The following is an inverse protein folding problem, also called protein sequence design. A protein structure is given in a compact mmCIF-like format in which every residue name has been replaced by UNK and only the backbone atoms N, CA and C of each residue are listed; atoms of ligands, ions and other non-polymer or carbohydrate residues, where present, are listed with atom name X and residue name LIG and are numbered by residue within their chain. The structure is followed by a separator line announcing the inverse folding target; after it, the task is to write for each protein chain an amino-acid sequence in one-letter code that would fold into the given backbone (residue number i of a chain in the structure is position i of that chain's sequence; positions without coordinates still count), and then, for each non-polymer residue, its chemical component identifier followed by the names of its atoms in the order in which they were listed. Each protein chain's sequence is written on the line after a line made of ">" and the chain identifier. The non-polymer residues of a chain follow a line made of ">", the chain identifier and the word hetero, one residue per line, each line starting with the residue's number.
data_IF_457530864370
#
_entry.id   IF_457530864370
#
_cell.length_a   1.000
_cell.length_b   1.000
_cell.length_c   1.000
_cell.angle_alpha   90.00
_cell.angle_beta   90.00
_cell.angle_gamma   90.00
#
_symmetry.space_group_name_H-M   'P 1'
#
loop_
_entity.id
_entity.type
_entity.pdbx_description
1 polymer ?
#
# COMPACT_ATOMS: atom_id res chain seq x y z
N UNK A 1 47.92 -5.92 -53.49
CA UNK A 1 46.42 -6.01 -53.16
C UNK A 1 46.16 -7.28 -52.62
N UNK A 2 46.10 -7.51 -51.46
CA UNK A 2 45.92 -8.96 -50.47
C UNK A 2 46.24 -8.36 -49.35
N UNK A 3 46.08 -7.85 -48.72
CA UNK A 3 46.62 -6.99 -47.11
C UNK A 3 45.09 -6.03 -46.30
N UNK A 4 43.85 -6.00 -46.78
CA UNK A 4 42.72 -5.61 -46.42
C UNK A 4 41.65 -6.16 -46.57
N UNK A 5 41.39 -7.37 -46.35
CA UNK A 5 40.33 -7.96 -45.88
C UNK A 5 39.83 -8.65 -44.65
N UNK A 6 41.23 -9.07 -43.74
CA UNK A 6 40.97 -9.94 -42.83
C UNK A 6 41.08 -8.40 -41.47
N UNK A 7 41.04 -7.53 -41.67
CA UNK A 7 40.72 -6.62 -40.11
C UNK A 7 38.98 -6.67 -40.18
N UNK A 8 38.17 -6.32 -41.08
CA UNK A 8 36.90 -6.24 -40.81
C UNK A 8 36.33 -7.88 -39.65
N UNK A 9 36.72 -8.90 -40.15
CA UNK A 9 36.66 -9.83 -39.75
C UNK A 9 36.61 -10.29 -38.25
N UNK A 10 37.86 -9.69 -37.54
CA UNK A 10 38.50 -10.23 -36.52
C UNK A 10 37.60 -8.90 -35.60
N UNK A 11 37.41 -7.86 -35.86
CA UNK A 11 36.36 -7.19 -35.27
C UNK A 11 34.92 -7.23 -34.58
N UNK A 12 34.38 -7.69 -35.93
CA UNK A 12 33.02 -8.67 -35.67
C UNK A 12 32.53 -9.48 -34.59
N UNK A 13 33.98 -10.45 -34.63
CA UNK A 13 33.81 -11.31 -33.85
C UNK A 13 34.02 -10.99 -32.27
N UNK A 14 35.09 -10.29 -32.08
CA UNK A 14 35.66 -9.38 -30.90
C UNK A 14 33.91 -8.45 -29.85
N UNK A 15 33.38 -7.95 -30.68
CA UNK A 15 31.98 -7.19 -30.21
C UNK A 15 31.56 -8.09 -29.82
N UNK A 16 30.99 -9.45 -30.88
CA UNK A 16 30.25 -10.20 -30.53
C UNK A 16 30.38 -11.33 -29.14
N UNK A 17 31.60 -11.06 -28.81
CA UNK A 17 31.73 -12.11 -27.55
C UNK A 17 31.63 -11.42 -26.06
N UNK A 18 32.15 -9.96 -26.32
CA UNK A 18 31.78 -8.70 -25.02
C UNK A 18 30.52 -8.65 -24.98
N UNK A 19 29.32 -8.52 -26.18
CA UNK A 19 27.97 -8.11 -25.67
C UNK A 19 27.28 -9.81 -24.82
N UNK A 20 27.81 -10.85 -24.45
CA UNK A 20 27.05 -11.97 -24.26
C UNK A 20 27.81 -12.26 -22.58
N UNK A 21 28.44 -11.22 -21.97
CA UNK A 21 29.26 -11.16 -20.84
C UNK A 21 28.90 -9.85 -20.00
N UNK A 22 27.95 -9.56 -20.60
CA UNK A 22 27.18 -8.08 -19.56
C UNK A 22 25.63 -8.68 -19.35
N UNK A 23 24.99 -8.77 -17.94
CA UNK A 23 24.30 -9.04 -16.72
C UNK A 23 23.25 -10.06 -17.27
N UNK A 24 23.28 -10.84 -16.65
CA UNK A 24 22.42 -11.58 -16.24
C UNK A 24 22.63 -11.13 -14.69
N UNK A 25 21.92 -9.88 -14.28
CA UNK A 25 21.56 -9.32 -12.86
C UNK A 25 20.82 -10.85 -12.04
N UNK A 26 21.61 -11.52 -11.33
CA UNK A 26 21.15 -12.29 -10.27
C UNK A 26 19.55 -11.73 -10.36
N UNK A 27 18.79 -12.81 -10.69
CA UNK A 27 17.13 -12.41 -10.06
C UNK A 27 17.26 -12.57 -8.57
N UNK A 28 17.18 -11.53 -7.71
CA UNK A 28 17.00 -11.83 -6.67
C UNK A 28 15.78 -12.69 -6.62
N UNK A 29 15.96 -13.71 -6.46
CA UNK A 29 15.25 -14.89 -5.82
C UNK A 29 14.27 -14.05 -4.20
N UNK A 30 13.58 -13.81 -4.48
CA UNK A 30 12.44 -13.26 -3.32
C UNK A 30 12.59 -13.70 -1.72
N UNK A 31 13.35 -13.67 -1.06
CA UNK A 31 13.59 -14.62 -0.31
C UNK A 31 12.67 -14.66 0.46
N UNK A 32 12.21 -16.51 0.09
CA UNK A 32 10.63 -16.75 0.88
C UNK A 32 11.13 -16.80 2.40
N UNK A 33 10.17 -15.66 2.59
CA UNK A 33 10.44 -14.92 4.29
C UNK A 33 9.90 -16.38 4.99
N UNK A 34 10.71 -17.43 5.87
CA UNK A 34 10.29 -18.94 6.35
C UNK A 34 8.80 -18.60 7.37
N UNK A 35 7.43 -19.04 6.60
CA UNK A 35 6.61 -19.41 6.99
C UNK A 35 6.48 -19.07 8.81
N UNK A 36 7.31 -19.52 9.55
CA UNK A 36 7.37 -19.40 10.83
C UNK A 36 7.62 -18.46 11.62
N UNK A 37 8.34 -17.33 10.64
CA UNK A 37 8.52 -16.04 10.91
C UNK A 37 7.67 -15.23 11.39
N UNK A 38 6.04 -15.51 10.54
CA UNK A 38 5.07 -15.25 10.12
C UNK A 38 4.13 -14.91 11.41
N UNK A 39 4.33 -16.61 11.71
CA UNK A 39 3.02 -16.79 12.67
C UNK A 39 2.81 -16.18 13.42
N UNK A 40 1.91 -15.82 14.21
CA UNK A 40 1.18 -15.05 15.17
C UNK A 40 1.60 -13.45 15.49
N UNK A 41 2.28 -13.20 14.05
CA UNK A 41 2.45 -11.53 13.66
C UNK A 41 1.27 -10.74 13.24
N UNK A 42 1.19 -9.62 13.53
CA UNK A 42 0.49 -8.83 12.77
C UNK A 42 1.30 -7.68 11.89
N UNK A 43 0.56 -6.98 10.91
CA UNK A 43 1.19 -5.77 9.89
C UNK A 43 -0.05 -4.83 9.77
N UNK A 44 0.76 -4.17 9.37
CA UNK A 44 -0.36 -3.33 8.80
C UNK A 44 0.19 -2.22 7.63
N UNK A 45 -0.44 -1.96 7.10
CA UNK A 45 0.08 -1.00 5.76
C UNK A 45 -1.03 0.03 5.70
N UNK A 46 -0.07 1.50 5.59
CA UNK A 46 -0.83 2.51 5.57
C UNK A 46 -1.07 2.80 3.91
N UNK A 47 -1.66 3.45 3.50
CA UNK A 47 -2.08 3.77 1.76
C UNK A 47 -2.71 5.16 1.78
N UNK A 48 -2.28 5.68 0.42
CA UNK A 48 -3.43 6.84 0.18
C UNK A 48 -3.28 7.22 -1.15
N UNK A 49 -4.48 7.74 -1.82
CA UNK A 49 -4.58 7.96 -2.85
C UNK A 49 -5.17 9.40 -3.24
N UNK A 50 -4.28 10.28 -4.14
CA UNK A 50 -4.66 11.29 -4.37
C UNK A 50 -4.57 11.53 -6.07
N UNK A 51 -5.38 12.92 -6.22
CA UNK A 51 -5.52 13.85 -7.48
C UNK A 51 -4.10 14.38 -8.00
N UNK A 52 -3.63 14.45 -9.37
CA UNK A 52 -3.14 15.72 -9.61
C UNK A 52 -3.03 16.90 -9.56
N UNK A 53 -4.37 17.36 -8.83
CA UNK A 53 -4.81 18.63 -8.05
C UNK A 53 -4.71 18.55 -6.49
N UNK A 54 -4.14 17.42 -5.69
CA UNK A 54 -4.52 17.65 -4.29
C UNK A 54 -5.16 18.60 -3.65
N UNK A 55 -6.43 17.38 -3.96
CA UNK A 55 -7.49 18.15 -3.38
C UNK A 55 -8.57 17.05 -2.41
N UNK A 56 -8.78 17.83 -1.70
CA UNK A 56 -9.41 17.07 -0.33
C UNK A 56 -10.23 16.07 -1.26
N UNK A 57 -11.46 16.14 -2.00
CA UNK A 57 -12.44 15.53 -2.39
C UNK A 57 -12.04 13.93 -2.77
N UNK A 58 -10.74 14.20 -3.76
CA UNK A 58 -10.55 12.90 -4.23
C UNK A 58 -9.23 12.17 -3.82
N UNK A 59 -9.14 12.74 -2.07
CA UNK A 59 -8.06 12.13 -1.70
C UNK A 59 -8.55 10.86 -0.48
N UNK A 60 -7.44 9.98 -0.62
CA UNK A 60 -8.50 9.44 0.74
C UNK A 60 -7.28 8.30 1.03
N UNK A 61 -7.53 8.34 2.52
CA UNK A 61 -6.42 7.24 3.42
C UNK A 61 -6.97 6.15 4.22
N UNK A 62 -6.57 5.03 3.83
CA UNK A 62 -6.94 4.15 4.34
C UNK A 62 -5.94 2.73 4.89
N UNK A 63 -6.41 2.20 5.82
CA UNK A 63 -5.26 1.08 6.29
C UNK A 63 -5.46 -0.34 6.09
N UNK A 64 -4.47 -0.84 5.87
CA UNK A 64 -4.62 -2.87 5.90
C UNK A 64 -3.87 -3.25 6.71
N UNK A 65 -4.63 -4.12 7.60
CA UNK A 65 -4.33 -5.52 8.22
C UNK A 65 -4.57 -6.54 8.07
N UNK A 66 -2.87 -7.64 8.26
CA UNK A 66 -2.21 -8.54 7.84
C UNK A 66 -2.58 -9.31 8.96
N UNK A 67 -2.93 -10.91 8.92
CA UNK A 67 -2.18 -11.85 10.08
C UNK A 67 -1.63 -12.41 9.47
N UNK A 68 -0.45 -12.55 10.09
CA UNK A 68 0.68 -13.25 9.41
C UNK A 68 0.74 -14.76 9.53
N UNK A 69 -0.55 -15.56 10.34
CA UNK A 69 -0.81 -16.44 10.30
C UNK A 69 -1.49 -17.13 8.72
N UNK A 70 -2.24 -16.11 8.40
CA UNK A 70 -2.32 -16.22 6.71
C UNK A 70 -1.74 -16.33 5.97
N UNK A 71 -0.86 -15.15 6.24
CA UNK A 71 0.48 -14.96 5.47
C UNK A 71 1.58 -16.23 5.45
N UNK A 72 1.95 -16.66 6.66
CA UNK A 72 2.27 -18.22 6.66
C UNK A 72 1.44 -19.25 6.06
N UNK A 73 0.32 -19.22 5.68
CA UNK A 73 -0.26 -19.97 4.45
C UNK A 73 -0.54 -19.90 3.00
N UNK A 74 0.04 -18.71 2.86
CA UNK A 74 0.16 -18.13 1.86
C UNK A 74 -1.23 -17.53 1.34
N UNK A 75 -2.00 -16.71 2.39
CA UNK A 75 -3.36 -16.52 2.04
C UNK A 75 -3.13 -15.14 2.05
N UNK A 76 -3.56 -13.85 1.19
CA UNK A 76 -3.48 -12.75 1.30
C UNK A 76 -4.77 -12.03 1.25
N UNK A 77 -5.17 -11.92 2.66
CA UNK A 77 -6.04 -11.35 2.65
C UNK A 77 -6.44 -10.17 4.00
N UNK A 78 -6.44 -9.08 3.45
CA UNK A 78 -6.17 -7.95 4.54
C UNK A 78 -7.30 -7.69 5.08
N UNK A 79 -7.69 -7.52 6.22
CA UNK A 79 -8.81 -6.80 6.80
C UNK A 79 -8.83 -4.95 6.36
N UNK A 80 -9.45 -4.28 6.04
CA UNK A 80 -9.05 -3.22 5.07
C UNK A 80 -10.03 -2.23 6.20
N UNK A 81 -9.44 -0.84 6.46
CA UNK A 81 -10.76 -0.09 6.67
C UNK A 81 -10.10 1.35 5.65
N UNK A 82 -11.23 1.39 4.43
CA UNK A 82 -11.30 2.14 3.69
C UNK A 82 -12.39 2.78 3.71
N UNK A 83 -13.17 3.74 4.47
CA UNK A 83 -14.10 4.32 4.88
C UNK A 83 -14.46 5.50 3.86
N UNK A 84 -15.00 5.19 2.90
CA UNK A 84 -15.96 6.23 1.87
C UNK A 84 -17.43 6.50 2.17
N UNK A 85 -17.86 7.46 1.13
CA UNK A 85 -19.88 7.76 0.69
C UNK A 85 -20.02 6.27 0.06
N UNK A 86 -20.63 5.23 0.55
CA UNK A 86 -21.61 3.99 0.00
C UNK A 86 -21.97 4.52 -2.15
N UNK A 87 -22.35 5.88 -2.03
CA UNK A 87 -22.83 6.60 -3.02
C UNK A 87 -20.88 6.64 -3.91
N UNK A 88 -19.98 6.36 -3.36
CA UNK A 88 -18.35 6.30 -4.01
C UNK A 88 -17.98 7.77 -4.54
N UNK A 89 -18.83 9.28 -4.02
CA UNK A 89 -18.63 10.64 -4.28
C UNK A 89 -18.45 11.21 -2.99
N UNK A 90 -17.67 12.25 -2.25
CA UNK A 90 -17.30 12.50 -1.73
C UNK A 90 -18.02 13.98 -1.55
N UNK A 91 -18.85 14.09 -0.55
CA UNK A 91 -19.16 15.65 -0.16
C UNK A 91 -19.08 15.94 0.72
N UNK A 92 -18.44 16.98 0.81
CA UNK A 92 -17.88 18.43 1.81
C UNK A 92 -18.26 18.70 2.85
N UNK A 93 -20.03 19.00 3.13
CA UNK A 93 -20.98 19.10 3.82
C UNK A 93 -21.79 18.10 3.79
N UNK A 94 -22.23 17.98 5.09
CA UNK A 94 -23.27 16.99 5.23
C UNK A 94 -22.88 15.15 5.25
N UNK A 95 -23.99 14.60 6.44
CA UNK A 95 -23.56 13.26 6.66
C UNK A 95 -23.86 11.86 5.46
N UNK A 96 -23.61 11.23 5.10
CA UNK A 96 -24.13 9.98 4.14
C UNK A 96 -23.79 9.03 4.63
N UNK A 97 -24.81 7.69 4.15
CA UNK A 97 -24.45 6.47 4.30
C UNK A 97 -22.88 6.01 3.85
N UNK A 98 -21.92 5.70 5.07
CA UNK A 98 -20.62 5.05 4.40
C UNK A 98 -20.75 3.84 4.35
N UNK A 99 -19.43 3.46 3.54
CA UNK A 99 -19.17 2.31 3.53
C UNK A 99 -17.77 1.96 3.74
N UNK A 100 -17.28 0.84 4.16
CA UNK A 100 -16.39 0.25 4.21
C UNK A 100 -15.59 -0.87 2.89
N UNK A 101 -14.77 -0.57 2.21
CA UNK A 101 -14.44 -1.36 1.04
C UNK A 101 -12.73 -1.94 0.84
N UNK A 102 -12.94 -2.75 0.81
CA UNK A 102 -12.07 -3.87 0.50
C UNK A 102 -10.68 -2.58 -0.10
N UNK A 103 -9.52 -3.84 -0.10
CA UNK A 103 -8.24 -3.11 -0.60
C UNK A 103 -8.65 -3.41 -2.04
N UNK A 104 -8.60 -4.38 -2.99
CA UNK A 104 -9.16 -3.98 -4.10
C UNK A 104 -10.08 -3.45 -4.65
N UNK A 105 -11.07 -3.31 -3.90
CA UNK A 105 -12.08 -2.26 -4.44
C UNK A 105 -11.41 -0.67 -4.59
N UNK A 106 -10.84 -0.46 -3.40
CA UNK A 106 -10.12 0.71 -3.21
C UNK A 106 -8.93 1.19 -3.84
N UNK A 107 -7.82 0.12 -4.47
CA UNK A 107 -7.08 0.36 -5.28
C UNK A 107 -7.80 0.45 -6.73
N UNK A 108 -8.51 -0.37 -7.21
CA UNK A 108 -9.65 -0.09 -8.79
C UNK A 108 -9.98 1.10 -8.38
N UNK A 109 -11.06 1.80 -7.65
CA UNK A 109 -11.32 3.07 -7.26
C UNK A 109 -9.82 4.24 -7.90
N UNK A 110 -8.63 3.98 -7.31
CA UNK A 110 -7.91 4.62 -7.12
C UNK A 110 -7.59 4.72 -8.88
N UNK A 111 -6.96 3.56 -9.50
CA UNK A 111 -6.73 3.20 -10.54
C UNK A 111 -7.95 4.06 -11.66
N UNK A 112 -9.16 3.73 -11.45
CA UNK A 112 -9.87 4.29 -12.27
C UNK A 112 -10.06 5.40 -12.56
N UNK A 113 -9.89 6.07 -11.63
CA UNK A 113 -9.96 7.68 -11.44
C UNK A 113 -8.48 8.14 -11.46
N UNK A 114 -7.32 7.46 -12.20
CA UNK A 114 -6.05 7.63 -12.34
C UNK A 114 -5.67 8.67 -11.57
N UNK A 115 -5.85 8.07 -9.91
CA UNK A 115 -4.82 8.80 -8.55
C UNK A 115 -3.63 7.99 -8.71
N UNK A 116 -2.79 8.66 -8.13
CA UNK A 116 -1.64 8.36 -7.03
C UNK A 116 -1.98 7.57 -6.55
N UNK A 117 -0.99 6.44 -6.03
CA UNK A 117 -1.29 5.34 -5.00
C UNK A 117 0.06 5.46 -4.17
N UNK A 118 0.36 6.27 -2.74
CA UNK A 118 1.24 5.43 -2.06
C UNK A 118 1.03 4.66 -0.98
N UNK A 119 1.96 4.02 -0.51
CA UNK A 119 1.91 3.17 0.50
C UNK A 119 2.50 3.36 1.62
N UNK A 120 2.65 3.04 3.07
CA UNK A 120 3.74 2.83 4.11
C UNK A 120 4.10 1.77 4.37
N UNK A 121 5.25 0.92 4.75
CA UNK A 121 5.33 -0.16 5.60
C UNK A 121 5.21 -1.40 4.45
N UNK A 122 4.90 -2.79 5.37
CA UNK A 122 4.39 -3.02 6.13
C UNK A 122 5.19 -2.99 7.32
N UNK A 123 4.46 -2.75 7.80
CA UNK A 123 4.84 -2.73 9.79
C UNK A 123 4.11 -3.75 10.34
N UNK A 124 5.19 -4.19 11.49
CA UNK A 124 4.77 -5.03 12.19
C UNK A 124 3.90 -4.52 13.34
N UNK A 125 3.00 -4.71 13.92
CA UNK A 125 1.91 -4.05 14.46
C UNK A 125 1.69 -4.49 15.84
N UNK A 126 1.79 -4.50 17.59
CA UNK A 126 1.20 -5.14 18.50
C UNK A 126 -0.31 -6.02 18.22
N UNK A 127 -0.03 -6.99 18.95
CA UNK A 127 -1.73 -7.72 18.87
C UNK A 127 -2.53 -6.37 19.08
N UNK A 128 -2.64 -5.98 19.93
CA UNK A 128 -3.22 -4.77 20.23
C UNK A 128 -4.61 -4.16 19.32
N UNK A 129 -3.11 -3.06 18.79
CA UNK A 129 -3.42 -2.39 17.43
C UNK A 129 -4.21 -3.24 16.28
N UNK A 130 -3.92 -4.66 16.16
CA UNK A 130 -4.67 -5.55 15.36
C UNK A 130 -6.19 -5.62 15.99
N UNK A 131 -6.29 -6.36 17.40
CA UNK A 131 -7.32 -6.38 17.38
C UNK A 131 -8.57 -4.83 17.53
N UNK A 132 -7.89 -3.73 18.14
CA UNK A 132 -8.59 -2.62 17.90
C UNK A 132 -9.01 -1.95 16.57
N UNK A 133 -8.12 -2.11 15.69
CA UNK A 133 -8.72 -2.36 13.87
C UNK A 133 -9.90 -3.08 13.56
N UNK A 134 -9.59 -4.54 14.10
CA UNK A 134 -10.73 -5.50 13.93
C UNK A 134 -12.19 -5.18 14.33
N UNK A 135 -11.85 -4.17 15.98
CA UNK A 135 -13.17 -3.67 16.48
C UNK A 135 -13.54 -2.50 15.79
N UNK A 136 -12.60 -1.51 14.96
CA UNK A 136 -13.37 -0.38 14.30
C UNK A 136 -13.84 -0.75 13.15
N UNK A 137 -13.55 -1.95 12.43
CA UNK A 137 -13.83 -3.11 11.11
C UNK A 137 -15.64 -2.98 11.48
N UNK A 138 -15.59 -3.51 12.73
CA UNK A 138 -16.77 -4.27 13.03
C UNK A 138 -17.80 -2.93 13.23
N UNK A 139 -17.27 -2.19 13.66
CA UNK A 139 -18.22 -0.45 14.23
C UNK A 139 -18.72 0.20 12.59
N UNK A 140 -17.91 0.08 11.66
CA UNK A 140 -18.00 0.89 10.36
C UNK A 140 -19.05 -0.19 9.69
N UNK A 141 -18.77 -1.30 10.07
CA UNK A 141 -19.27 -2.47 9.51
C UNK A 141 -21.40 -2.54 10.04
N UNK A 142 -21.26 -2.25 11.03
CA UNK A 142 -22.46 -2.47 11.73
C UNK A 142 -23.95 -1.34 11.39
N UNK A 143 -23.47 -0.48 10.64
CA UNK A 143 -24.56 0.70 9.57
C UNK A 143 -24.62 1.95 10.46
N UNK A 144 -24.22 1.96 12.13
CA UNK A 144 -24.56 2.84 12.56
C UNK A 144 -23.69 4.29 12.28
N UNK A 145 -22.48 4.03 12.14
CA UNK A 145 -21.97 5.14 11.50
C UNK A 145 -21.56 5.38 10.12
N UNK A 146 -21.67 7.20 10.25
CA UNK A 146 -21.90 7.71 8.99
C UNK A 146 -20.46 8.08 8.05
N UNK A 147 -20.49 8.17 6.95
CA UNK A 147 -19.54 8.86 6.84
C UNK A 147 -19.50 10.46 6.50
N UNK A 148 -18.96 11.36 6.77
CA UNK A 148 -18.87 12.77 7.10
C UNK A 148 -17.00 13.43 6.77
N UNK A 149 -17.26 14.11 4.99
CA UNK A 149 -15.80 14.64 5.22
C UNK A 149 -15.33 15.71 6.45
N UNK A 150 -16.32 17.04 6.95
CA UNK A 150 -16.19 17.88 8.14
C UNK A 150 -16.99 18.25 8.88
N UNK A 151 -18.25 17.12 9.19
CA UNK A 151 -19.12 17.02 9.86
C UNK A 151 -19.37 16.18 11.14
N UNK A 152 -19.53 17.20 12.10
CA UNK A 152 -19.07 16.17 13.21
C UNK A 152 -20.05 14.67 13.45
N UNK A 153 -21.08 15.03 13.16
CA UNK A 153 -22.10 13.54 13.18
C UNK A 153 -21.46 12.50 12.53
N UNK A 154 -20.73 12.48 11.90
CA UNK A 154 -20.26 11.00 11.01
C UNK A 154 -18.58 10.89 11.16
N UNK A 155 -17.70 10.05 10.36
CA UNK A 155 -16.40 10.29 10.65
C UNK A 155 -15.98 10.12 8.97
N UNK A 156 -14.80 10.44 9.07
CA UNK A 156 -14.26 10.63 7.66
C UNK A 156 -13.09 9.12 7.43
N UNK A 157 -12.38 9.49 6.61
CA UNK A 157 -11.11 8.26 5.70
C UNK A 157 -10.33 8.35 7.03
N UNK A 158 -9.57 9.71 7.30
CA UNK A 158 -8.68 9.97 8.35
C UNK A 158 -8.54 8.95 9.34
N UNK A 159 -9.96 9.40 10.20
CA UNK A 159 -10.17 9.22 11.38
C UNK A 159 -10.48 7.71 11.55
N UNK A 160 -11.47 7.15 10.41
CA UNK A 160 -11.95 5.64 10.33
C UNK A 160 -10.36 4.85 10.68
N UNK A 161 -9.17 5.32 9.69
CA UNK A 161 -8.32 4.76 9.94
C UNK A 161 -7.00 5.02 10.72
N UNK A 162 -7.50 6.12 11.54
CA UNK A 162 -5.84 6.42 12.12
C UNK A 162 -6.51 6.28 13.58
N UNK A 163 -7.92 6.61 13.97
CA UNK A 163 -8.72 7.28 15.75
C UNK A 163 -8.49 5.44 16.06
N UNK A 164 -7.88 4.57 15.72
CA UNK A 164 -7.83 3.16 16.45
C UNK A 164 -7.29 2.88 17.62
N UNK A 165 -6.18 4.32 18.41
CA UNK A 165 -5.69 3.86 19.56
C UNK A 165 -6.43 4.44 20.38
N UNK A 166 -6.27 4.33 21.70
CA UNK A 166 -6.76 5.39 23.13
C UNK A 166 -6.39 6.63 22.87
N UNK A 167 -5.86 7.41 22.57
CA UNK A 167 -4.94 8.39 22.13
C UNK A 167 -6.05 9.20 20.65
N UNK A 168 -6.68 10.62 20.91
CA UNK A 168 -7.59 10.87 20.12
C UNK A 168 -6.40 11.17 18.83
N UNK A 169 -7.12 10.82 17.85
CA UNK A 169 -6.49 11.00 16.37
C UNK A 169 -7.24 12.76 15.71
N UNK A 170 -6.56 13.20 15.25
CA UNK A 170 -7.11 14.31 14.30
C UNK A 170 -5.94 15.42 13.88
N UNK A 171 -5.95 15.42 12.15
CA UNK A 171 -4.79 15.79 11.60
C UNK A 171 -5.32 17.10 11.17
N UNK A 172 -6.40 17.88 12.02
CA UNK A 172 -6.86 19.10 11.27
C UNK A 172 -7.03 19.34 9.68
N UNK A 173 -6.62 20.29 8.79
CA UNK A 173 -6.42 20.18 7.83
C UNK A 173 -5.67 19.20 6.61
N UNK A 174 -5.04 18.33 7.01
CA UNK A 174 -4.47 17.79 6.16
C UNK A 174 -5.32 16.41 5.63
N UNK A 175 -4.86 16.02 4.50
CA UNK A 175 -5.31 14.87 3.66
C UNK A 175 -4.13 14.42 2.61
N UNK A 176 -5.10 13.35 1.98
CA UNK A 176 -4.23 12.32 1.08
C UNK A 176 -2.97 12.02 1.65
N UNK A 177 -1.65 12.26 1.28
CA UNK A 177 -0.71 11.68 1.08
C UNK A 177 -0.24 12.18 3.37
N UNK A 178 -0.30 13.46 3.25
CA UNK A 178 0.42 14.41 4.51
C UNK A 178 -0.48 13.81 5.62
N UNK A 179 -1.44 13.28 5.57
CA UNK A 179 -2.81 12.81 6.53
C UNK A 179 -2.19 11.41 6.78
N UNK A 180 -1.81 10.77 5.49
CA UNK A 180 -1.52 9.52 5.36
C UNK A 180 -0.69 9.23 6.30
N UNK A 181 0.52 10.12 6.38
CA UNK A 181 2.06 9.93 6.93
C UNK A 181 1.67 10.44 8.11
N UNK A 182 0.87 11.27 8.63
CA UNK A 182 0.30 11.59 10.40
C UNK A 182 -0.40 10.23 10.98
N UNK A 183 -1.03 9.25 9.91
CA UNK A 183 -2.04 8.74 10.63
C UNK A 183 -0.28 7.08 10.95
N UNK A 184 0.44 7.19 9.83
CA UNK A 184 1.69 6.57 10.20
C UNK A 184 2.41 6.77 11.81
N UNK A 185 2.40 8.27 11.51
CA UNK A 185 3.57 8.95 12.81
C UNK A 185 2.63 8.18 14.18
N UNK A 186 0.84 8.85 14.04
CA UNK A 186 0.04 8.31 15.17
C UNK A 186 0.67 6.94 15.21
N UNK A 187 0.19 5.79 14.74
CA UNK A 187 0.04 4.49 14.91
C UNK A 187 1.61 3.83 15.19
N UNK A 188 2.81 4.59 15.32
CA UNK A 188 4.08 4.26 15.09
C UNK A 188 4.08 4.01 17.04
N UNK A 189 3.70 4.26 18.21
CA UNK A 189 4.16 3.32 19.44
C UNK A 189 3.71 2.69 19.41
N UNK A 190 2.77 1.21 18.53
CA UNK A 190 2.16 -0.13 18.28
C UNK A 190 2.84 -0.73 17.59
N UNK A 191 4.19 0.21 16.66
CA UNK A 191 4.71 -0.83 15.66
C UNK A 191 6.04 -1.50 16.59
N UNK A 192 6.35 -2.44 16.39
CA UNK A 192 7.35 -3.50 17.01
C UNK A 192 8.66 -3.09 16.70
N UNK A 193 9.41 -2.59 17.54
CA UNK A 193 10.97 -2.51 16.63
C UNK A 193 11.98 -3.70 16.30
N UNK A 194 11.93 -3.94 15.47
CA UNK A 194 12.66 -4.96 14.61
C UNK A 194 12.72 -5.14 13.44
N UNK A 195 13.56 -6.04 12.47
CA UNK A 195 13.66 -6.01 10.93
C UNK A 195 12.06 -7.20 10.92
N UNK A 196 11.87 -6.27 10.10
CA UNK A 196 10.33 -6.73 8.73
C UNK A 196 11.13 -6.13 7.55
N UNK A 197 11.98 -6.60 7.37
CA UNK A 197 12.65 -6.54 6.05
C UNK A 197 12.22 -7.62 4.38
N UNK A 198 10.60 -8.17 4.99
CA UNK A 198 9.63 -8.72 4.69
C UNK A 198 8.80 -7.72 3.82
N UNK A 199 9.34 -8.17 2.29
CA UNK A 199 8.19 -8.10 1.55
C UNK A 199 7.28 -8.75 1.37
N UNK A 200 6.20 -8.02 2.09
CA UNK A 200 4.94 -9.01 2.35
C UNK A 200 4.81 -9.65 0.42
N UNK A 201 4.19 -11.00 0.30
CA UNK A 201 3.80 -11.50 -0.72
C UNK A 201 2.79 -10.64 -1.03
N UNK A 202 2.54 -10.29 -2.31
CA UNK A 202 0.97 -9.23 -2.62
C UNK A 202 1.03 -7.91 -2.28
N UNK A 203 2.15 -7.27 -1.60
CA UNK A 203 2.03 -5.88 -1.84
C UNK A 203 2.60 -5.35 -3.46
N UNK A 204 1.91 -6.07 -3.99
CA UNK A 204 2.00 -5.34 -5.26
C UNK A 204 1.35 -3.98 -5.37
N UNK A 205 1.46 -2.82 -5.33
CA UNK A 205 0.94 -1.86 -6.11
C UNK A 205 1.64 -1.94 -7.46
N UNK A 206 0.49 -2.65 -8.15
CA UNK A 206 0.05 -2.45 -9.81
C UNK A 206 0.53 -0.54 -10.00
N UNK A 207 1.43 -0.40 -10.29
CA UNK A 207 1.37 1.27 -11.08
C UNK A 207 -0.04 0.91 -12.17
N UNK A 208 -0.76 1.96 -11.84
CA UNK A 208 -1.87 1.59 -12.83
C UNK A 208 -1.22 2.22 -14.25
N UNK A 209 -0.76 1.34 -15.03
CA UNK A 209 -0.63 1.25 -15.84
C UNK A 209 -0.46 -0.03 -16.69
N UNK A 210 -1.52 -0.09 -17.75
CA UNK A 210 -2.25 -1.02 -18.53
C UNK A 210 -2.78 -2.24 -18.43
N UNK A 211 -4.06 -2.47 -18.71
CA UNK A 211 -4.47 -4.02 -18.69
C UNK A 211 -4.45 -4.54 -17.70
N UNK A 212 -5.62 -4.77 -16.69
CA UNK A 212 -6.19 -6.15 -16.15
C UNK A 212 -6.52 -6.88 -17.45
N UNK A 213 -5.09 -7.43 -17.84
CA UNK A 213 -5.81 -8.93 -18.63
C UNK A 213 -4.45 -9.74 -18.56
N UNK A 214 -4.54 -10.14 -17.50
CA UNK A 214 -3.94 -11.92 -17.33
C UNK A 214 -2.69 -12.05 -17.17
N UNK A 215 -1.92 -12.38 -15.87
CA UNK A 215 -0.94 -12.77 -15.04
C UNK A 215 0.29 -12.18 -14.76
N UNK A 216 0.76 -12.94 -13.72
CA UNK A 216 1.72 -12.54 -12.64
C UNK A 216 2.96 -12.24 -13.64
N UNK A 217 3.70 -10.74 -13.26
CA UNK A 217 5.54 -10.38 -13.61
C UNK A 217 5.24 -9.30 -12.51
N UNK A 218 5.55 -9.17 -11.54
CA UNK A 218 7.18 -8.42 -11.10
C UNK A 218 6.66 -6.91 -11.19
N UNK A 219 6.39 -6.29 -9.90
CA UNK A 219 6.99 -5.11 -9.39
C UNK A 219 8.05 -4.87 -7.89
N UNK A 220 9.20 -3.99 -8.30
CA UNK A 220 9.32 -3.36 -7.32
C UNK A 220 9.51 -2.62 -6.11
N UNK A 221 9.63 -3.04 -5.23
CA UNK A 221 9.36 -1.57 -3.93
C UNK A 221 10.68 -0.34 -4.49
N UNK A 222 9.83 0.65 -4.73
CA UNK A 222 10.92 1.76 -3.95
C UNK A 222 10.02 2.29 -2.87
N UNK A 223 11.30 1.94 -1.55
CA UNK A 223 11.31 2.44 -0.17
C UNK A 223 11.06 3.43 -0.43
N UNK A 224 10.28 3.84 0.51
CA UNK A 224 10.55 6.28 0.89
C UNK A 224 11.66 5.80 1.51
N UNK A 225 12.77 6.95 0.95
CA UNK A 225 13.94 6.87 2.25
C UNK A 225 13.01 7.77 3.00
N UNK A 226 13.18 7.94 4.30
CA UNK A 226 13.46 8.35 5.45
C UNK A 226 14.36 9.41 5.18
N UNK A 227 14.40 10.27 5.01
CA UNK A 227 15.18 11.76 5.06
C UNK A 227 15.03 12.64 6.14
N UNK A 228 15.73 12.37 6.83
CA UNK A 228 15.85 13.71 8.51
C UNK A 228 15.03 13.96 9.36
#
# INVERSE_FOLDING_TARGET
>A
MRKIIDIHAAYALALSLMMMLFIVAPTQASEKVSPDLLRGRYFVVVWSYQGPDDDLVHAHTFTSFYSGDDLARGVVKPSTISWLPATGSVQVLGSERGRNFSLDETLRMACEARRKVQSWGPFEVTTELYQRAQQRIALLMSGTVRYSMLNQDGINCIKAAGDITPEPFDTGILWGEAASAAVVRHLSPYFVAGPVKASLPGTLVRSCSATYAGGVSGLSMVGANTHD
#
